data_IF_881622357688
#
_entry.id   IF_881622357688
#
_cell.length_a   1.000
_cell.length_b   1.000
_cell.length_c   1.000
_cell.angle_alpha   90.00
_cell.angle_beta   90.00
_cell.angle_gamma   90.00
#
_symmetry.space_group_name_H-M   'P 1'
#
loop_
_entity.id
_entity.type
_entity.pdbx_description
1 polymer ?
#
# COMPACT_ATOMS: atom_id res chain seq x y z
N UNK A 1 5.57 -41.73 69.26
CA UNK A 1 5.33 -40.54 68.67
C UNK A 1 6.56 -40.41 67.63
N UNK A 2 6.61 -40.00 66.42
CA UNK A 2 5.77 -39.85 64.64
C UNK A 2 6.34 -40.09 63.92
N UNK A 3 5.73 -41.27 63.41
CA UNK A 3 5.68 -41.06 61.10
C UNK A 3 7.18 -40.76 60.36
N UNK A 4 7.85 -41.56 59.81
CA UNK A 4 8.46 -41.57 58.61
C UNK A 4 7.67 -40.71 57.74
N UNK A 5 7.98 -39.57 56.87
CA UNK A 5 7.62 -38.91 55.61
C UNK A 5 8.12 -39.75 54.43
N UNK A 6 7.23 -40.53 53.84
CA UNK A 6 7.59 -41.12 51.84
C UNK A 6 7.10 -40.19 51.26
N UNK A 7 8.35 -38.72 50.63
CA UNK A 7 7.25 -37.87 49.95
C UNK A 7 7.93 -38.84 48.37
N UNK A 8 6.91 -39.13 47.83
CA UNK A 8 6.63 -39.58 46.78
C UNK A 8 6.49 -38.78 44.86
N UNK A 9 7.64 -38.71 44.47
CA UNK A 9 7.87 -37.73 43.63
C UNK A 9 6.56 -37.95 42.46
N UNK A 10 5.23 -37.17 42.24
CA UNK A 10 5.27 -37.76 41.10
C UNK A 10 5.46 -36.77 39.86
N UNK A 11 6.27 -37.72 39.12
CA UNK A 11 6.21 -37.52 37.15
C UNK A 11 4.86 -37.43 36.94
N UNK A 12 4.46 -36.39 36.76
CA UNK A 12 3.45 -36.45 35.82
C UNK A 12 3.55 -36.19 34.16
N UNK A 13 3.67 -37.66 33.75
CA UNK A 13 3.66 -37.45 32.31
C UNK A 13 2.14 -36.65 31.72
N UNK A 14 2.43 -35.72 31.56
CA UNK A 14 1.40 -35.11 30.38
C UNK A 14 2.00 -35.74 28.62
N UNK A 15 1.27 -36.54 28.70
CA UNK A 15 1.24 -36.92 26.90
C UNK A 15 0.21 -35.37 26.65
N UNK A 16 0.70 -34.68 26.25
CA UNK A 16 0.34 -34.12 24.91
C UNK A 16 0.31 -34.08 23.68
N UNK A 17 -1.14 -34.09 22.82
CA UNK A 17 -0.95 -34.43 22.01
C UNK A 17 -0.06 -33.25 20.80
N UNK A 18 0.76 -33.87 20.21
CA UNK A 18 1.70 -32.92 19.16
C UNK A 18 0.28 -32.60 17.88
N UNK A 19 -0.35 -31.29 18.06
CA UNK A 19 -1.44 -31.32 16.99
C UNK A 19 -0.24 -30.74 16.26
N UNK A 20 0.08 -31.33 15.10
CA UNK A 20 0.05 -30.69 14.15
C UNK A 20 -0.10 -29.61 13.03
N UNK A 21 0.38 -28.23 14.15
CA UNK A 21 0.06 -27.33 13.71
C UNK A 21 0.31 -26.85 12.00
N UNK A 22 -0.01 -26.93 10.91
CA UNK A 22 0.36 -26.50 9.65
C UNK A 22 1.80 -25.67 9.60
N UNK A 23 2.69 -25.74 9.67
CA UNK A 23 3.91 -24.93 9.78
C UNK A 23 3.96 -23.75 8.76
N UNK A 24 2.81 -22.93 8.02
CA UNK A 24 2.18 -21.89 7.88
C UNK A 24 1.57 -21.48 8.81
N UNK A 25 1.55 -21.63 9.69
CA UNK A 25 1.06 -20.96 11.23
C UNK A 25 2.28 -20.08 11.61
N UNK A 26 3.25 -20.65 11.55
CA UNK A 26 4.37 -20.23 12.17
C UNK A 26 5.61 -19.22 11.19
N UNK A 27 5.34 -18.72 10.30
CA UNK A 27 5.97 -18.50 9.24
C UNK A 27 5.98 -17.37 8.57
N UNK A 28 4.63 -16.97 8.85
CA UNK A 28 4.12 -15.51 8.77
C UNK A 28 4.90 -14.51 9.70
N UNK A 29 5.48 -13.46 9.48
CA UNK A 29 5.58 -12.18 10.21
C UNK A 29 4.36 -11.89 10.83
N UNK A 30 4.31 -11.60 11.91
CA UNK A 30 2.59 -10.87 11.84
C UNK A 30 2.97 -9.71 11.25
N UNK A 31 1.68 -9.47 10.39
CA UNK A 31 1.60 -8.32 10.23
C UNK A 31 1.30 -6.98 10.68
N UNK A 32 2.11 -6.22 10.61
CA UNK A 32 1.74 -4.34 11.63
C UNK A 32 1.32 -3.82 10.87
N UNK A 33 -0.39 -3.44 11.52
CA UNK A 33 -1.32 -2.86 11.10
C UNK A 33 -1.71 -1.19 10.72
N UNK A 34 -0.35 -0.95 11.42
CA UNK A 34 0.13 0.29 11.69
C UNK A 34 0.70 1.19 10.24
N UNK A 35 1.18 -0.09 9.50
CA UNK A 35 2.15 0.50 8.89
C UNK A 35 1.17 -0.06 7.34
N UNK A 36 0.38 0.01 7.43
CA UNK A 36 -0.38 -0.81 6.49
C UNK A 36 -1.74 0.25 5.26
N UNK A 37 -1.45 -0.06 4.24
CA UNK A 37 -2.74 1.22 3.42
C UNK A 37 -2.95 0.22 2.41
N UNK A 38 -4.36 0.01 2.05
CA UNK A 38 -5.55 -0.76 2.22
C UNK A 38 -5.49 0.20 0.34
N UNK A 39 -5.01 -1.18 -0.63
CA UNK A 39 -5.53 -0.47 -2.07
C UNK A 39 -6.95 0.54 -2.14
N UNK A 40 -7.83 -0.27 -1.63
CA UNK A 40 -8.90 0.80 -1.51
C UNK A 40 -8.83 2.06 -1.30
N UNK A 41 -8.08 2.54 0.02
CA UNK A 41 -7.78 3.45 0.19
C UNK A 41 -7.06 4.32 -0.74
N UNK A 42 -6.39 3.84 -1.75
CA UNK A 42 -5.84 4.60 -2.66
C UNK A 42 -6.50 4.83 -4.16
N UNK A 43 -7.63 3.73 -4.24
CA UNK A 43 -8.77 3.91 -5.33
C UNK A 43 -9.12 5.49 -5.08
N UNK A 44 -9.36 6.54 -5.68
CA UNK A 44 -10.25 7.25 -6.48
C UNK A 44 -9.11 8.23 -5.58
N UNK A 45 -8.07 7.98 -5.01
CA UNK A 45 -6.84 9.11 -4.82
C UNK A 45 -6.49 10.28 -5.87
N UNK A 46 -6.05 11.14 -5.03
CA UNK A 46 -5.40 12.44 -6.25
C UNK A 46 -4.01 12.34 -6.07
N UNK A 47 -3.70 12.89 -7.74
CA UNK A 47 -2.35 13.03 -8.26
C UNK A 47 -2.10 14.25 -8.53
N UNK A 48 -0.81 14.03 -7.75
CA UNK A 48 -0.35 15.62 -8.10
C UNK A 48 0.89 15.88 -8.66
N UNK A 49 1.44 16.98 -8.99
CA UNK A 49 2.80 17.17 -10.10
C UNK A 49 3.29 17.93 -9.44
N UNK A 50 4.65 17.36 -9.29
CA UNK A 50 5.72 18.20 -8.46
C UNK A 50 6.81 18.26 -9.31
N UNK A 51 6.99 19.08 -10.54
CA UNK A 51 8.49 18.50 -11.55
C UNK A 51 9.54 19.24 -10.84
N UNK A 52 9.65 19.88 -9.97
CA UNK A 52 10.26 20.86 -9.30
C UNK A 52 11.38 19.62 -8.21
N UNK A 53 10.54 18.40 -7.58
CA UNK A 53 11.47 17.34 -6.85
C UNK A 53 11.58 18.15 -5.42
N UNK A 54 10.65 18.95 -4.97
CA UNK A 54 10.31 19.73 -3.69
C UNK A 54 10.01 18.24 -2.50
N UNK A 55 9.81 17.10 -2.75
CA UNK A 55 9.63 16.01 -2.16
C UNK A 55 10.52 15.19 -2.22
N UNK A 56 10.90 14.66 -1.14
CA UNK A 56 11.99 13.12 -0.72
C UNK A 56 11.43 12.16 -0.35
N UNK A 57 11.80 10.92 -0.74
CA UNK A 57 11.01 10.17 -0.38
C UNK A 57 11.71 9.48 0.61
N UNK A 58 12.88 10.34 1.18
CA UNK A 58 13.01 9.44 2.83
C UNK A 58 12.45 10.66 3.60
N UNK A 59 11.88 12.14 3.02
CA UNK A 59 11.33 13.30 4.22
C UNK A 59 10.28 13.27 3.35
N UNK A 60 8.96 12.79 3.93
CA UNK A 60 7.62 13.07 2.79
C UNK A 60 7.31 14.40 3.94
N UNK A 61 6.75 15.38 2.97
CA UNK A 61 5.80 17.11 3.19
C UNK A 61 4.90 16.66 4.60
N UNK A 62 5.21 17.57 5.32
CA UNK A 62 4.44 17.46 6.37
C UNK A 62 2.80 17.99 6.36
N UNK A 63 2.96 18.85 4.98
CA UNK A 63 1.68 19.54 4.49
C UNK A 63 1.74 19.44 3.02
N UNK A 64 0.56 18.95 2.68
CA UNK A 64 0.27 18.54 1.30
C UNK A 64 0.02 19.85 0.02
N UNK A 65 -0.62 20.34 0.74
CA UNK A 65 -1.40 21.77 0.47
C UNK A 65 -0.31 22.71 -0.09
N UNK A 66 1.05 22.37 -1.01
CA UNK A 66 1.82 23.21 -1.51
C UNK A 66 0.91 23.32 -2.93
N UNK A 67 0.87 24.28 -3.39
CA UNK A 67 0.27 24.72 -4.59
C UNK A 67 0.47 24.01 -6.08
N UNK A 68 0.90 22.56 -5.98
CA UNK A 68 0.85 21.60 -7.09
C UNK A 68 -0.57 21.70 -7.42
N UNK A 69 -0.37 21.81 -9.21
CA UNK A 69 -1.77 20.37 -10.11
C UNK A 69 -1.61 19.67 -9.88
N UNK A 70 -3.00 19.59 -9.65
CA UNK A 70 -3.57 17.96 -9.81
C UNK A 70 -3.55 17.81 -11.21
N UNK A 71 -3.24 16.32 -11.43
CA UNK A 71 -3.25 16.16 -12.75
C UNK A 71 -3.94 14.79 -13.30
N UNK A 72 -4.42 14.13 -12.31
CA UNK A 72 -5.25 13.37 -12.54
C UNK A 72 -5.69 12.31 -10.85
N UNK A 73 -6.48 10.81 -11.00
CA UNK A 73 -7.11 10.44 -10.32
C UNK A 73 -6.23 8.64 -10.45
N UNK A 74 -6.29 8.38 -9.19
CA UNK A 74 -5.93 6.56 -9.04
C UNK A 74 -7.04 5.67 -9.30
N UNK A 75 -7.20 4.85 -10.55
CA UNK A 75 -8.09 4.01 -10.86
C UNK A 75 -7.55 2.78 -10.25
N UNK A 76 -6.74 2.39 -10.21
CA UNK A 76 -6.35 1.08 -9.45
C UNK A 76 -4.75 1.12 -9.35
N UNK A 77 -4.39 0.01 -8.32
CA UNK A 77 -3.03 -0.60 -7.85
C UNK A 77 -2.63 -1.96 -8.54
N UNK A 78 -1.21 -1.59 -9.10
CA UNK A 78 -0.88 -2.73 -9.90
C UNK A 78 -0.07 -3.18 -9.49
N UNK A 79 0.31 -4.89 -8.93
CA UNK A 79 1.20 -5.41 -8.02
C UNK A 79 1.77 -6.31 -9.56
N UNK A 80 2.82 -6.50 -8.49
CA UNK A 80 3.68 -7.78 -9.61
C UNK A 80 3.26 -9.52 -9.15
N UNK A 81 4.00 -10.29 -9.82
CA UNK A 81 3.00 -11.35 -9.09
C UNK A 81 4.11 -11.86 -7.76
N UNK A 82 4.65 -11.25 -7.08
CA UNK A 82 4.86 -11.71 -6.15
C UNK A 82 5.00 -10.58 -4.64
N UNK A 83 3.30 -9.91 -5.46
CA UNK A 83 2.75 -9.46 -4.49
C UNK A 83 3.43 -7.91 -4.11
N UNK A 84 4.66 -7.16 -4.69
CA UNK A 84 4.77 -5.80 -4.52
C UNK A 84 4.34 -4.93 -5.23
N UNK A 85 3.94 -3.85 -5.01
CA UNK A 85 3.67 -2.60 -5.88
C UNK A 85 4.57 -2.01 -6.26
N UNK A 86 4.36 -2.24 -8.07
CA UNK A 86 5.41 -1.59 -8.66
C UNK A 86 4.51 -0.52 -9.36
N UNK A 87 3.36 0.15 -9.23
CA UNK A 87 2.51 1.13 -9.70
C UNK A 87 1.29 1.36 -9.54
N UNK A 88 0.57 2.49 -9.47
CA UNK A 88 -0.94 2.76 -10.27
C UNK A 88 -1.13 3.16 -11.47
N UNK A 89 -2.64 2.73 -11.71
CA UNK A 89 -3.45 2.80 -12.78
C UNK A 89 -3.92 4.74 -12.25
N UNK A 90 -3.27 5.79 -13.73
CA UNK A 90 -4.07 6.92 -13.30
C UNK A 90 -4.68 7.03 -14.72
N UNK A 91 -6.21 8.05 -14.19
CA UNK A 91 -6.76 7.92 -15.02
C UNK A 91 -6.36 10.34 -15.16
N UNK A 92 -6.00 10.40 -16.50
CA UNK A 92 -5.44 11.49 -16.75
C UNK A 92 -6.76 12.14 -17.64
N UNK A 93 -7.42 12.50 -16.59
CA UNK A 93 -8.68 13.69 -17.00
C UNK A 93 -8.28 14.43 -18.36
N UNK A 94 -9.15 14.67 -19.41
CA UNK A 94 -9.74 15.32 -20.13
C UNK A 94 -10.80 16.01 -19.67
N UNK A 95 -10.87 17.02 -20.49
CA UNK A 95 -12.22 18.49 -20.09
C UNK A 95 -13.43 17.30 -20.24
N UNK A 96 -13.79 17.59 -19.05
CA UNK A 96 -15.65 16.75 -19.43
C UNK A 96 -15.46 15.42 -19.67
N UNK A 97 -14.77 14.79 -19.35
CA UNK A 97 -14.80 12.98 -19.57
C UNK A 97 -14.65 12.39 -21.01
N UNK A 98 -14.38 13.04 -21.76
CA UNK A 98 -13.99 13.37 -23.20
C UNK A 98 -12.80 13.57 -23.21
N UNK A 99 -11.49 11.84 -23.66
CA UNK A 99 -10.67 11.82 -23.81
C UNK A 99 -9.97 11.61 -22.35
N UNK A 100 -10.24 11.49 -21.81
CA UNK A 100 -9.83 10.13 -20.22
C UNK A 100 -8.42 9.37 -20.63
N UNK A 101 -7.59 9.12 -20.44
CA UNK A 101 -6.82 8.12 -20.61
C UNK A 101 -5.79 7.71 -19.07
N UNK A 102 -5.49 6.42 -19.39
CA UNK A 102 -5.27 5.55 -18.47
C UNK A 102 -4.20 5.11 -18.70
N UNK A 103 -3.03 5.63 -17.67
CA UNK A 103 -1.84 5.93 -17.82
C UNK A 103 -1.16 5.30 -16.61
N UNK A 104 -0.11 4.27 -16.95
CA UNK A 104 0.41 3.19 -15.86
C UNK A 104 1.76 4.27 -15.04
N UNK A 105 1.52 4.77 -13.91
CA UNK A 105 3.09 5.48 -13.07
C UNK A 105 3.39 4.27 -12.04
N UNK A 106 4.55 4.58 -12.51
CA UNK A 106 5.88 3.55 -11.63
C UNK A 106 5.76 3.97 -10.46
N UNK A 107 5.39 3.57 -9.34
CA UNK A 107 5.35 3.33 -7.42
C UNK A 107 7.32 4.11 -8.13
N UNK A 108 8.25 4.04 -7.85
CA UNK A 108 9.61 4.86 -8.47
C UNK A 108 9.97 5.84 -8.81
N UNK A 109 8.73 6.72 -9.18
CA UNK A 109 8.75 8.18 -9.88
C UNK A 109 7.66 8.94 -8.91
N UNK A 110 6.79 7.99 -7.83
CA UNK A 110 5.69 9.17 -7.22
C UNK A 110 5.71 8.51 -5.26
N UNK A 111 5.44 9.05 -4.69
CA UNK A 111 5.21 8.93 -3.31
C UNK A 111 3.77 9.21 -3.06
N UNK A 112 3.53 8.37 -2.23
CA UNK A 112 2.09 7.92 -1.26
C UNK A 112 2.35 8.45 -0.30
N UNK A 113 1.74 9.69 -0.10
CA UNK A 113 0.99 10.44 1.07
C UNK A 113 0.20 10.59 1.97
N UNK A 114 -0.48 10.29 3.06
CA UNK A 114 -1.70 10.69 3.75
C UNK A 114 -2.29 12.20 3.60
N UNK A 115 -3.36 12.02 3.51
CA UNK A 115 -4.06 12.89 3.44
C UNK A 115 -4.44 13.67 4.89
N UNK A 116 -4.30 14.82 4.93
CA UNK A 116 -4.28 15.55 6.92
C UNK A 116 -6.00 15.95 6.29
N UNK A 117 -7.04 15.19 6.20
CA UNK A 117 -8.40 15.63 5.97
C UNK A 117 -9.08 14.85 6.60
N UNK A 118 -10.37 14.71 6.97
CA UNK A 118 -11.09 13.86 8.02
C UNK A 118 -11.21 12.50 7.36
N UNK A 119 -10.93 12.27 5.94
CA UNK A 119 -12.00 11.29 5.05
C UNK A 119 -10.52 10.15 5.22
N UNK A 120 -9.34 10.68 5.52
CA UNK A 120 -8.43 9.48 5.56
C UNK A 120 -7.69 8.83 3.89
N UNK A 121 -8.23 10.16 3.00
CA UNK A 121 -7.19 10.23 1.66
C UNK A 121 -6.17 9.42 1.44
N UNK A 122 -5.55 8.97 0.43
CA UNK A 122 -4.34 8.96 -0.05
C UNK A 122 -4.13 9.59 -1.18
N UNK A 123 -2.79 10.72 -1.05
CA UNK A 123 -2.91 11.24 -2.15
C UNK A 123 -1.25 11.47 -2.81
N UNK A 124 -1.10 10.87 -4.29
CA UNK A 124 -0.02 10.84 -4.69
C UNK A 124 0.59 11.65 -5.85
N UNK A 125 1.83 12.15 -5.23
CA UNK A 125 2.76 13.22 -5.97
C UNK A 125 3.55 12.43 -6.59
N UNK A 126 3.49 12.96 -8.21
CA UNK A 126 4.57 12.29 -9.09
C UNK A 126 5.44 13.44 -9.20
N UNK A 127 6.33 13.34 -9.85
CA UNK A 127 7.86 13.89 -10.78
C UNK A 127 7.12 14.58 -12.47
N UNK A 128 6.18 13.34 -12.56
CA UNK A 128 5.67 13.69 -13.87
C UNK A 128 4.77 15.09 -14.38
N UNK A 129 4.62 15.75 -15.10
CA UNK A 129 3.64 16.64 -15.67
C UNK A 129 2.58 15.94 -16.25
N UNK A 130 1.38 16.57 -16.50
CA UNK A 130 0.35 16.23 -17.04
C UNK A 130 0.30 16.21 -18.75
N UNK A 131 1.05 16.97 -18.79
CA UNK A 131 1.91 16.59 -20.35
C UNK A 131 2.54 15.26 -20.79
N UNK A 132 3.36 15.13 -20.08
CA UNK A 132 4.34 13.84 -19.73
C UNK A 132 3.20 12.51 -19.48
N UNK A 133 2.27 12.49 -18.98
CA UNK A 133 1.51 11.32 -19.05
C UNK A 133 0.37 11.15 -19.95
N UNK A 134 0.47 12.74 -20.91
CA UNK A 134 -0.71 12.27 -21.89
C UNK A 134 0.19 11.87 -22.78
N UNK A 135 1.81 11.65 -23.20
CA UNK A 135 2.72 11.16 -23.61
C UNK A 135 2.92 9.91 -23.55
N UNK A 136 2.26 8.88 -22.31
CA UNK A 136 2.65 7.80 -22.13
C UNK A 136 1.83 7.23 -22.92
N UNK A 137 2.09 5.76 -22.94
CA UNK A 137 1.54 4.93 -23.65
C UNK A 137 0.14 4.68 -22.87
N UNK A 138 -1.14 4.50 -23.13
CA UNK A 138 -2.04 4.32 -22.60
C UNK A 138 -2.48 2.84 -22.55
N UNK A 139 -3.02 2.08 -20.92
CA UNK A 139 -2.99 1.45 -20.47
C UNK A 139 -4.75 0.78 -20.80
N UNK A 140 -4.82 0.01 -21.85
CA UNK A 140 -6.21 -0.57 -21.82
C UNK A 140 -6.99 -0.97 -21.38
N UNK A 141 -8.00 -0.48 -20.92
CA UNK A 141 -8.38 -1.08 -19.70
C UNK A 141 -9.10 -2.22 -19.32
N UNK A 142 -9.18 -2.93 -21.07
CA UNK A 142 -9.48 -4.31 -21.23
C UNK A 142 -8.54 -5.19 -20.77
N UNK A 143 -7.65 -4.77 -20.36
CA UNK A 143 -6.25 -6.10 -20.03
C UNK A 143 -6.91 -6.28 -18.11
N UNK A 144 -7.55 -5.73 -18.02
CA UNK A 144 -8.03 -5.75 -16.37
C UNK A 144 -9.76 -6.45 -15.96
N UNK A 145 -10.52 -6.66 -16.85
CA UNK A 145 -11.72 -7.06 -17.05
C UNK A 145 -11.82 -8.67 -16.93
#
# INVERSE_FOLDING_TARGET
>A
MTRFAKTTLVAALLAGAALAVPAWAQSGAPIDPSNLILAGDLEGGKIYSDPAGTWDATTPPADLKADWPKIGEIEDVVLDSSGQMVGVVADVGGFLGIGDKHVLLPIVSTVILPHRGDDGEYLLVSRETKDSLKAMPEVEKGLWD
#
